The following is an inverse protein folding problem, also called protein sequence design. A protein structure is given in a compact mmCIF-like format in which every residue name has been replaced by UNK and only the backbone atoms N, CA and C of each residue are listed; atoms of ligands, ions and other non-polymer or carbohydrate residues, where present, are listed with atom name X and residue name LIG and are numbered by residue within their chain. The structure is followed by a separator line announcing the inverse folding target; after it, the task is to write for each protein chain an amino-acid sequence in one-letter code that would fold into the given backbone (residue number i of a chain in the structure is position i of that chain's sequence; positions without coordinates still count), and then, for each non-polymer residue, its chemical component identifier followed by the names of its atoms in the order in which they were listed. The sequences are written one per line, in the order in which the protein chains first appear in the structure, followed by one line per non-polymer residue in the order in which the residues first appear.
data_IF_673251823659
#
_entry.id   IF_673251823659
#
_cell.length_a   1.000
_cell.length_b   1.000
_cell.length_c   1.000
_cell.angle_alpha   90.00
_cell.angle_beta   90.00
_cell.angle_gamma   90.00
#
_symmetry.space_group_name_H-M   'P 1'
#
loop_
_entity.id
_entity.type
_entity.pdbx_description
1 polymer ?
#
# COMPACT_ATOMS: atom_id res chain seq x y z
N UNK A 1 -9.92 -7.45 16.01
CA UNK A 1 -9.96 -7.38 14.65
C UNK A 1 -10.19 -5.98 13.79
N UNK A 2 -9.44 -5.45 13.30
CA UNK A 2 -9.21 -4.26 13.21
C UNK A 2 -9.81 -4.14 11.45
N UNK A 3 -10.55 -3.75 11.02
CA UNK A 3 -10.85 -3.62 9.56
C UNK A 3 -10.72 -2.05 8.81
N UNK A 4 -11.10 -2.02 7.49
CA UNK A 4 -10.47 -0.99 6.88
C UNK A 4 -12.50 -0.13 7.14
N UNK A 5 -13.62 -0.57 7.82
CA UNK A 5 -14.61 0.21 8.62
C UNK A 5 -14.38 0.97 10.06
N UNK A 6 -13.10 0.30 10.27
CA UNK A 6 -12.87 1.41 11.62
C UNK A 6 -12.34 2.46 11.33
N UNK A 7 -11.63 2.50 9.84
CA UNK A 7 -10.85 4.23 9.97
C UNK A 7 -11.95 4.73 9.22
N UNK A 8 -13.52 4.59 9.43
CA UNK A 8 -14.18 5.55 8.79
C UNK A 8 -14.61 6.30 9.41
N UNK A 9 -14.39 7.26 9.03
CA UNK A 9 -14.33 9.08 10.00
C UNK A 9 -12.79 9.28 10.92
N UNK A 10 -11.83 8.33 10.31
CA UNK A 10 -10.74 9.01 10.84
C UNK A 10 -10.10 9.84 10.37
N UNK A 11 -9.23 10.74 10.74
CA UNK A 11 -8.09 11.63 10.14
C UNK A 11 -6.83 11.11 9.36
N UNK A 12 -6.81 10.84 8.10
CA UNK A 12 -6.37 10.32 7.02
C UNK A 12 -5.43 10.84 6.60
N UNK A 13 -3.93 11.02 6.21
CA UNK A 13 -3.26 11.67 5.69
C UNK A 13 -3.96 12.29 3.68
N UNK A 14 -3.63 13.79 3.18
CA UNK A 14 -4.02 13.20 1.54
C UNK A 14 -2.74 13.42 1.04
N UNK A 15 -2.44 12.66 0.08
CA UNK A 15 -1.20 13.03 -0.91
C UNK A 15 -1.38 13.46 -1.83
N UNK A 16 -0.45 14.15 -2.89
CA UNK A 16 -1.01 15.27 -3.66
C UNK A 16 -1.41 14.33 -4.65
N UNK A 17 -1.62 12.93 -5.37
CA UNK A 17 -1.52 12.24 -6.26
C UNK A 17 -3.39 11.61 -5.84
N UNK A 18 -3.66 11.94 -4.71
CA UNK A 18 -5.00 11.41 -4.49
C UNK A 18 -6.26 11.70 -4.74
N UNK A 19 -7.23 11.50 -5.35
CA UNK A 19 -8.37 12.26 -5.61
C UNK A 19 -8.83 12.96 -4.63
N UNK A 20 -9.41 14.18 -4.47
CA UNK A 20 -10.02 15.25 -4.33
C UNK A 20 -11.46 14.37 -3.23
N UNK A 21 -11.02 14.75 -2.03
CA UNK A 21 -12.25 14.13 -1.11
C UNK A 21 -12.12 12.70 -0.59
N UNK A 22 -10.82 12.05 -1.07
CA UNK A 22 -10.32 10.51 -0.72
C UNK A 22 -10.17 10.44 0.72
N UNK A 23 -9.57 11.73 1.27
CA UNK A 23 -9.32 11.91 2.63
C UNK A 23 -9.23 13.57 3.47
N UNK A 24 -9.95 13.61 4.36
CA UNK A 24 -9.92 14.59 5.29
C UNK A 24 -8.56 15.49 5.85
N UNK A 25 -7.52 14.54 5.83
CA UNK A 25 -6.78 15.39 6.92
C UNK A 25 -5.57 16.41 6.25
N UNK A 26 -4.28 16.06 7.06
CA UNK A 26 -3.16 17.28 6.49
C UNK A 26 -2.94 16.46 5.22
N UNK A 27 -2.30 17.06 4.30
CA UNK A 27 -1.78 17.35 2.74
C UNK A 27 -0.45 17.07 3.07
N UNK A 28 0.38 15.79 2.94
CA UNK A 28 1.88 15.22 3.26
C UNK A 28 2.40 14.98 1.70
N UNK A 29 3.63 15.39 2.11
CA UNK A 29 4.08 14.96 0.75
C UNK A 29 5.13 13.60 0.87
N UNK A 30 5.96 13.28 2.10
CA UNK A 30 6.91 13.19 2.33
C UNK A 30 6.31 11.88 3.65
N UNK A 31 7.16 10.52 3.50
CA UNK A 31 7.13 9.45 4.72
C UNK A 31 7.65 9.71 5.87
N UNK A 32 8.60 10.79 6.26
CA UNK A 32 9.18 11.51 7.34
C UNK A 32 8.10 12.22 8.12
N UNK A 33 7.53 13.41 7.19
CA UNK A 33 6.43 14.31 7.54
C UNK A 33 5.09 13.42 8.23
N UNK A 34 5.01 12.33 7.07
CA UNK A 34 3.77 11.68 7.82
C UNK A 34 3.82 11.54 9.12
N UNK A 35 4.94 10.24 9.42
CA UNK A 35 5.59 10.00 10.94
C UNK A 35 5.47 11.06 11.79
N UNK A 36 6.08 12.06 11.58
CA UNK A 36 5.98 13.13 13.06
C UNK A 36 4.45 13.60 13.72
N UNK A 37 3.71 13.51 11.95
CA UNK A 37 2.46 14.07 12.31
C UNK A 37 1.52 12.73 13.11
N UNK A 38 1.54 11.32 12.81
CA UNK A 38 1.22 10.71 13.70
C UNK A 38 2.02 10.23 15.40
N UNK A 39 3.15 10.71 14.97
CA UNK A 39 3.85 10.89 16.77
C UNK A 39 2.87 12.02 17.61
N UNK A 40 2.64 13.21 16.76
CA UNK A 40 1.81 14.13 17.57
C UNK A 40 0.32 13.89 17.89
N UNK A 41 -0.15 12.57 17.24
CA UNK A 41 -1.94 11.85 17.19
C UNK A 41 -2.69 13.06 16.09
N UNK A 42 -2.31 13.46 15.14
CA UNK A 42 -2.50 14.42 14.55
C UNK A 42 -3.35 13.52 13.28
N UNK A 43 -3.00 12.51 13.16
CA UNK A 43 -3.63 11.65 11.77
C UNK A 43 -3.29 10.33 12.31
N UNK A 44 -3.68 9.10 11.17
CA UNK A 44 -3.28 8.12 11.36
C UNK A 44 -2.90 7.56 9.63
N UNK A 45 -2.01 6.21 9.40
CA UNK A 45 -2.23 5.96 8.12
C UNK A 45 -2.18 4.42 7.90
N UNK A 46 -2.52 4.26 6.52
CA UNK A 46 -2.85 2.52 6.40
C UNK A 46 -1.28 2.43 5.56
N UNK A 47 -0.76 1.65 5.93
CA UNK A 47 0.78 1.17 5.05
C UNK A 47 0.82 0.10 4.92
N UNK A 48 1.87 -0.76 3.91
CA UNK A 48 1.67 -1.54 3.22
C UNK A 48 2.85 -2.57 4.41
N UNK A 49 2.44 -3.16 4.42
CA UNK A 49 3.29 -4.49 5.76
C UNK A 49 5.15 -4.43 5.94
N UNK A 50 5.29 -3.90 4.61
CA UNK A 50 6.85 -3.84 4.19
C UNK A 50 7.25 -2.53 4.91
N UNK A 51 6.60 -1.48 5.57
CA UNK A 51 6.77 -0.14 5.69
C UNK A 51 6.66 -0.08 7.11
N UNK A 52 6.40 -1.23 7.96
CA UNK A 52 6.55 -1.39 9.32
C UNK A 52 7.77 -1.55 9.74
N UNK A 53 8.37 -2.08 9.23
CA UNK A 53 10.16 -2.55 9.43
C UNK A 53 10.61 -1.33 10.09
N UNK A 54 11.13 0.25 9.30
CA UNK A 54 11.75 1.24 9.22
C UNK A 54 10.83 1.93 10.37
N UNK A 55 9.65 1.93 11.53
CA UNK A 55 8.86 2.58 11.93
C UNK A 55 9.63 2.66 13.36
N UNK A 56 9.72 3.79 13.90
CA UNK A 56 9.97 4.49 15.42
C UNK A 56 9.16 3.75 16.51
N UNK A 57 10.01 3.82 17.13
CA UNK A 57 9.21 2.68 18.59
C UNK A 57 8.02 3.72 19.24
N UNK A 58 7.77 4.90 18.82
CA UNK A 58 6.74 5.21 19.97
C UNK A 58 5.39 5.44 18.43
N UNK A 59 5.35 4.65 18.00
CA UNK A 59 4.49 4.03 16.47
C UNK A 59 4.22 2.71 16.88
N UNK A 60 2.76 2.68 16.64
CA UNK A 60 1.94 1.49 16.79
C UNK A 60 1.71 0.97 15.50
N UNK A 61 1.78 -0.30 15.21
CA UNK A 61 1.17 -0.87 13.78
C UNK A 61 0.04 -1.85 14.14
N UNK A 62 -1.23 -1.58 14.09
CA UNK A 62 -2.40 -2.41 13.79
C UNK A 62 -2.48 -3.17 12.78
N UNK A 63 -2.66 -4.49 12.39
CA UNK A 63 -3.33 -4.91 11.32
C UNK A 63 -4.14 -4.61 10.61
N UNK A 64 -4.50 -4.00 9.80
CA UNK A 64 -5.79 -3.79 9.11
C UNK A 64 -5.81 -5.35 8.01
N UNK A 65 -7.11 -6.30 8.34
CA UNK A 65 -7.80 -7.68 7.71
C UNK A 65 -7.88 -7.71 6.25
N UNK A 66 -8.56 -6.61 6.04
CA UNK A 66 -9.84 -6.47 4.60
C UNK A 66 -8.84 -5.26 3.57
N UNK A 67 -8.07 -4.49 4.05
CA UNK A 67 -7.94 -3.28 3.27
C UNK A 67 -7.40 -4.28 1.76
N UNK A 68 -7.50 -3.43 0.80
CA UNK A 68 -6.85 -3.54 -0.94
C UNK A 68 -5.64 -3.71 -0.88
N UNK A 69 -5.41 -4.97 -1.51
CA UNK A 69 -3.81 -5.10 -1.84
C UNK A 69 -3.23 -3.78 -2.29
N UNK A 70 -1.92 -3.46 -2.01
CA UNK A 70 -1.01 -2.83 -2.55
C UNK A 70 -0.18 -3.70 -4.01
N UNK A 71 -0.37 -3.08 -5.11
CA UNK A 71 0.50 -3.48 -6.28
C UNK A 71 1.48 -2.50 -6.53
N UNK A 72 2.95 -3.36 -6.70
CA UNK A 72 4.10 -2.20 -7.48
C UNK A 72 4.04 -2.78 -8.64
N UNK A 73 4.33 -2.25 -9.24
CA UNK A 73 4.12 -2.03 -11.16
C UNK A 73 5.51 -1.90 -11.25
N UNK A 74 6.61 -2.78 -12.46
CA UNK A 74 7.33 -2.28 -12.95
C UNK A 74 7.12 -1.73 -14.32
N UNK A 75 7.33 -0.57 -14.94
CA UNK A 75 7.30 -0.13 -16.33
C UNK A 75 8.20 0.22 -16.40
N UNK A 76 8.34 0.34 -18.02
CA UNK A 76 9.34 0.41 -18.87
C UNK A 76 9.43 0.84 -20.74
N UNK A 77 10.02 1.45 -20.89
CA UNK A 77 9.69 1.87 -22.74
C UNK A 77 9.41 0.24 -23.59
N UNK A 78 8.17 0.15 -24.23
CA UNK A 78 7.91 -0.85 -24.67
C UNK A 78 9.24 -1.38 -25.88
N UNK A 79 10.05 -0.76 -26.42
CA UNK A 79 11.18 -0.75 -27.41
C UNK A 79 12.31 -0.84 -26.46
N UNK A 80 12.15 -0.90 -25.17
CA UNK A 80 13.64 -1.46 -24.38
C UNK A 80 14.49 -2.69 -24.60
N UNK A 81 15.80 -2.88 -25.25
CA UNK A 81 16.12 -4.21 -25.52
C UNK A 81 17.78 -4.06 -24.60
N UNK A 82 17.24 -3.33 -23.43
CA UNK A 82 18.46 -3.30 -22.26
C UNK A 82 18.94 -4.80 -21.80
N UNK A 83 19.68 -5.61 -21.59
CA UNK A 83 19.77 -6.81 -20.79
C UNK A 83 19.41 -6.81 -19.53
N UNK A 84 20.35 -5.56 -18.73
CA UNK A 84 20.31 -5.71 -17.20
C UNK A 84 18.59 -4.91 -16.56
N UNK A 85 18.06 -4.29 -17.45
CA UNK A 85 16.36 -4.72 -17.10
C UNK A 85 15.83 -5.90 -17.36
N UNK A 86 16.64 -6.52 -18.94
CA UNK A 86 15.69 -8.03 -18.61
C UNK A 86 16.27 -8.93 -17.98
N UNK A 87 17.41 -8.50 -17.49
CA UNK A 87 17.62 -9.76 -16.20
C UNK A 87 16.43 -9.10 -14.38
N UNK A 88 16.81 -7.74 -14.22
CA UNK A 88 16.24 -7.42 -13.41
C UNK A 88 14.89 -7.98 -13.57
N UNK A 89 14.10 -7.71 -14.47
CA UNK A 89 12.75 -7.91 -14.48
C UNK A 89 12.12 -9.30 -14.60
N UNK A 90 13.36 -10.95 -14.53
CA UNK A 90 13.27 -11.85 -14.41
C UNK A 90 13.47 -12.48 -12.89
N UNK A 91 14.26 -11.99 -12.25
CA UNK A 91 15.11 -11.60 -11.14
C UNK A 91 13.51 -11.41 -10.04
N UNK A 92 12.92 -10.49 -10.51
CA UNK A 92 11.61 -9.51 -9.60
C UNK A 92 10.10 -10.48 -10.02
N UNK A 93 10.01 -10.87 -11.07
CA UNK A 93 9.42 -12.19 -11.46
C UNK A 93 9.40 -13.11 -10.48
N UNK A 94 10.46 -14.09 -10.56
CA UNK A 94 10.91 -15.20 -9.34
C UNK A 94 10.76 -15.00 -8.25
N UNK A 95 10.55 -13.87 -7.77
CA UNK A 95 10.61 -13.90 -6.74
C UNK A 95 9.06 -13.79 -5.86
N UNK A 96 8.74 -12.58 -7.00
CA UNK A 96 7.18 -12.41 -7.22
C UNK A 96 6.50 -13.44 -7.04
N UNK A 97 6.95 -14.52 -7.63
CA UNK A 97 5.87 -16.30 -7.82
C UNK A 97 6.38 -16.73 -6.50
N UNK A 98 7.46 -16.25 -6.04
CA UNK A 98 7.99 -17.27 -4.65
C UNK A 98 7.12 -16.41 -3.55
N UNK A 99 6.64 -15.42 -3.58
CA UNK A 99 6.34 -15.05 -2.23
C UNK A 99 4.70 -14.64 -2.54
N UNK A 100 3.93 -14.86 -3.56
CA UNK A 100 2.33 -15.60 -3.70
C UNK A 100 2.54 -16.59 -3.37
N UNK A 101 3.42 -17.69 -3.67
CA UNK A 101 3.01 -18.74 -3.24
C UNK A 101 2.81 -19.06 -1.60
N UNK A 102 4.05 -18.07 -0.93
CA UNK A 102 3.89 -18.46 0.56
C UNK A 102 2.64 -17.97 1.36
N UNK A 103 1.94 -16.78 0.75
CA UNK A 103 1.01 -16.06 0.92
C UNK A 103 -0.57 -16.72 0.35
N UNK A 104 -0.55 -17.30 -0.14
CA UNK A 104 -1.47 -18.26 -1.06
C UNK A 104 -1.77 -19.36 -0.13
N UNK A 105 -1.13 -19.59 1.07
CA UNK A 105 -1.41 -20.79 2.61
C UNK A 105 -2.20 -19.77 3.46
N UNK A 106 -2.37 -18.77 3.03
CA UNK A 106 -3.36 -18.24 4.31
C UNK A 106 -4.70 -17.94 2.90
N UNK A 107 -6.20 -18.04 3.07
CA UNK A 107 -7.46 -18.29 2.74
C UNK A 107 -8.06 -17.56 1.46
N UNK A 108 -8.53 -17.47 0.80
CA UNK A 108 -8.62 -16.68 -0.52
C UNK A 108 -9.91 -15.90 -0.56
N UNK A 109 -9.36 -14.40 -0.75
CA UNK A 109 -10.15 -13.09 -1.34
C UNK A 109 -11.22 -13.23 -2.32
N UNK A 110 -12.20 -13.45 -2.66
CA UNK A 110 -13.12 -13.02 -3.87
C UNK A 110 -12.91 -11.73 -4.65
N UNK A 111 -12.84 -12.11 -5.74
CA UNK A 111 -12.58 -10.81 -6.65
C UNK A 111 -14.41 -10.59 -6.99
N UNK A 112 -14.65 -9.13 -6.27
CA UNK A 112 -15.54 -8.20 -6.76
C UNK A 112 -16.24 -7.84 -8.22
N UNK A 113 -16.90 -8.27 -8.86
CA UNK A 113 -17.11 -8.00 -9.94
C UNK A 113 -18.30 -6.80 -10.27
N UNK A 114 -17.33 -5.85 -11.20
CA UNK A 114 -17.63 -4.57 -11.33
C UNK A 114 -18.97 -4.35 -12.23
N UNK A 115 -20.03 -3.55 -12.07
CA UNK A 115 -21.13 -3.66 -12.85
C UNK A 115 -20.99 -2.74 -14.09
N UNK A 116 -21.01 -2.45 -15.11
CA UNK A 116 -21.26 -1.43 -15.82
C UNK A 116 -22.31 -0.34 -15.75
N UNK A 117 -22.46 0.72 -15.18
CA UNK A 117 -23.62 1.71 -15.57
C UNK A 117 -23.76 2.46 -16.49
N UNK A 118 -25.42 2.77 -17.14
CA UNK A 118 -25.51 3.09 -18.80
C UNK A 118 -25.79 4.43 -18.42
#
# INVERSE_FOLDING_TARGET
MFTSTDLAGEILPRWPSMPEGAATGPLVHEAAQLLQLIALGQTIAVLPESAGDELRSELVCVPVTDAAPIVTLLAWPERSTSRSLAAFVRVAADIAAKHRQSDSTSAPVRPARATPQS
#
